data_IF_784818963311
#
_entry.id   IF_784818963311
#
_cell.length_a   1.000
_cell.length_b   1.000
_cell.length_c   1.000
_cell.angle_alpha   90.00
_cell.angle_beta   90.00
_cell.angle_gamma   90.00
#
_symmetry.space_group_name_H-M   'P 1'
#
loop_
_entity.id
_entity.type
_entity.pdbx_description
1 polymer ?
#
# COMPACT_ATOMS: atom_id res chain seq x y z
N UNK A 1 32.90 14.77 -13.28
CA UNK A 1 31.69 13.83 -13.45
C UNK A 1 30.38 13.93 -12.77
N UNK A 2 29.87 14.16 -11.90
CA UNK A 2 29.11 14.03 -10.48
C UNK A 2 28.33 15.35 -10.66
N UNK A 3 28.85 16.59 -10.44
CA UNK A 3 28.25 18.02 -11.30
C UNK A 3 27.43 18.00 -11.90
N UNK A 4 28.19 17.69 -13.19
CA UNK A 4 27.63 18.05 -14.55
C UNK A 4 26.89 16.86 -14.27
N UNK A 5 26.70 15.70 -13.75
CA UNK A 5 25.06 14.74 -13.99
C UNK A 5 23.82 15.21 -13.08
N UNK A 6 24.52 15.99 -12.18
CA UNK A 6 23.51 16.78 -10.97
C UNK A 6 22.85 17.48 -11.43
N UNK A 7 23.33 18.88 -12.19
CA UNK A 7 22.86 19.72 -13.30
C UNK A 7 21.90 19.68 -14.14
N UNK A 8 22.88 18.43 -15.13
CA UNK A 8 21.78 17.55 -16.49
C UNK A 8 20.41 17.40 -15.89
N UNK A 9 20.95 16.66 -14.87
CA UNK A 9 19.29 16.17 -14.77
C UNK A 9 18.29 17.40 -13.99
N UNK A 10 18.62 18.33 -13.38
CA UNK A 10 17.99 19.53 -13.13
C UNK A 10 17.85 20.12 -14.10
N UNK A 11 18.20 20.37 -15.24
CA UNK A 11 17.99 21.00 -16.70
C UNK A 11 16.82 20.10 -17.29
N UNK A 12 17.25 18.54 -17.53
CA UNK A 12 15.95 17.82 -18.18
C UNK A 12 15.22 18.10 -17.43
N UNK A 13 14.79 18.37 -15.92
CA UNK A 13 13.55 18.30 -15.04
C UNK A 13 12.84 19.46 -15.05
N UNK A 14 13.79 20.76 -15.16
CA UNK A 14 13.13 21.86 -15.40
C UNK A 14 12.07 22.16 -16.83
N UNK A 15 12.97 21.39 -18.03
CA UNK A 15 12.03 21.15 -19.44
C UNK A 15 11.09 20.83 -19.11
N UNK A 16 11.23 19.15 -18.62
CA UNK A 16 10.15 18.46 -18.39
C UNK A 16 8.82 19.20 -18.14
N UNK A 17 8.86 20.08 -16.80
CA UNK A 17 7.97 20.60 -16.00
C UNK A 17 7.05 21.57 -16.60
N UNK A 18 8.14 22.40 -17.32
CA UNK A 18 7.86 23.61 -18.48
C UNK A 18 6.89 22.95 -19.61
N UNK A 19 7.24 21.76 -20.16
CA UNK A 19 6.25 21.07 -21.76
C UNK A 19 5.10 20.63 -20.78
N UNK A 20 4.70 20.23 -19.39
CA UNK A 20 3.97 19.91 -18.81
C UNK A 20 2.90 20.77 -18.77
N UNK A 21 3.70 22.10 -17.83
CA UNK A 21 2.72 23.15 -17.73
C UNK A 21 2.45 23.85 -19.17
N UNK A 22 3.00 23.93 -20.14
CA UNK A 22 2.58 24.53 -21.12
C UNK A 22 1.49 23.21 -22.47
N UNK A 23 1.70 22.07 -21.95
CA UNK A 23 0.53 21.07 -22.45
C UNK A 23 -0.86 21.34 -21.39
N UNK A 24 -0.99 21.42 -20.56
CA UNK A 24 -2.13 21.83 -19.17
C UNK A 24 -2.43 23.44 -19.60
N UNK A 25 -1.55 24.43 -19.61
CA UNK A 25 -2.43 25.38 -19.76
C UNK A 25 -2.95 25.41 -21.60
N UNK A 26 -2.77 25.01 -22.41
CA UNK A 26 -3.28 24.62 -23.93
C UNK A 26 -4.24 23.59 -24.28
N UNK A 27 -4.76 23.25 -22.71
CA UNK A 27 -5.79 22.00 -22.89
C UNK A 27 -5.74 20.63 -23.66
N UNK A 28 -4.60 20.53 -23.68
CA UNK A 28 -4.04 19.14 -24.66
C UNK A 28 -3.69 18.33 -23.97
N UNK A 29 -4.75 17.41 -23.45
CA UNK A 29 -5.22 16.13 -22.75
C UNK A 29 -4.46 14.86 -23.65
N UNK A 30 -2.84 15.35 -24.08
CA UNK A 30 -2.38 14.51 -25.28
C UNK A 30 -1.24 14.19 -24.05
N UNK A 31 -0.93 12.97 -24.18
CA UNK A 31 0.89 12.11 -23.83
C UNK A 31 1.00 11.20 -23.07
N UNK A 32 2.03 10.85 -22.01
CA UNK A 32 2.28 9.73 -21.46
C UNK A 32 2.01 9.86 -19.54
N UNK A 33 1.19 9.19 -19.08
CA UNK A 33 1.37 9.38 -17.58
C UNK A 33 1.89 7.99 -17.10
N UNK A 34 2.90 7.86 -15.88
CA UNK A 34 3.91 6.76 -15.57
C UNK A 34 2.92 6.85 -14.16
N UNK A 35 2.37 5.54 -13.90
CA UNK A 35 1.81 5.14 -12.75
C UNK A 35 2.47 3.82 -12.29
N UNK A 36 3.15 3.84 -11.38
CA UNK A 36 3.23 2.89 -10.15
C UNK A 36 2.63 2.33 -8.95
N UNK A 37 2.17 1.27 -8.78
CA UNK A 37 1.60 0.65 -7.76
C UNK A 37 2.20 -0.49 -7.45
N UNK A 38 1.78 -0.97 -6.39
CA UNK A 38 1.90 -2.40 -5.60
C UNK A 38 1.69 -3.01 -5.61
N UNK A 39 2.01 -4.49 -5.50
CA UNK A 39 1.35 -5.78 -6.31
C UNK A 39 0.37 -6.14 -5.12
N UNK A 40 -1.19 -6.94 -5.44
CA UNK A 40 -2.04 -6.65 -4.51
C UNK A 40 -2.89 -5.78 -4.25
N UNK A 41 -2.66 -4.49 -3.41
CA UNK A 41 -3.56 -3.52 -3.40
C UNK A 41 -3.42 -2.15 -4.26
N UNK A 42 -1.93 -2.27 -4.56
CA UNK A 42 -1.71 -1.31 -5.70
C UNK A 42 -2.82 -1.35 -7.18
N UNK A 43 -2.99 -2.98 -7.44
CA UNK A 43 -3.70 -3.59 -8.59
C UNK A 43 -4.87 -2.97 -8.35
N UNK A 44 -5.35 -3.27 -7.29
CA UNK A 44 -6.70 -2.73 -6.90
C UNK A 44 -7.70 -1.75 -7.13
N UNK A 45 -6.40 -0.72 -6.77
CA UNK A 45 -6.40 1.00 -6.49
C UNK A 45 -6.42 1.20 -8.26
N UNK A 46 -5.38 0.87 -9.19
CA UNK A 46 -4.91 0.69 -10.40
C UNK A 46 -6.45 0.83 -11.20
N UNK A 47 -7.13 -0.58 -11.40
CA UNK A 47 -8.24 -1.13 -11.88
C UNK A 47 -9.23 -0.45 -11.22
N UNK A 48 -9.60 0.40 -10.41
CA UNK A 48 -10.61 1.45 -9.69
C UNK A 48 -10.21 2.75 -10.63
N UNK A 49 -9.52 2.71 -10.95
CA UNK A 49 -9.31 4.32 -10.86
C UNK A 49 -9.23 4.50 -12.58
N UNK A 50 -8.61 3.64 -13.20
CA UNK A 50 -7.85 3.66 -14.85
C UNK A 50 -9.31 3.57 -15.85
N UNK A 51 -10.45 3.04 -15.44
CA UNK A 51 -11.31 2.89 -16.26
C UNK A 51 -12.23 4.61 -16.25
N UNK A 52 -11.91 4.93 -14.76
CA UNK A 52 -12.78 6.66 -15.31
C UNK A 52 -11.86 6.97 -15.67
N UNK A 53 -10.67 7.53 -15.42
CA UNK A 53 -9.64 8.42 -16.04
C UNK A 53 -9.34 8.18 -17.31
N UNK A 54 -9.35 6.67 -17.84
CA UNK A 54 -9.10 6.69 -19.37
C UNK A 54 -10.47 7.46 -20.01
N UNK A 55 -11.87 7.11 -19.96
CA UNK A 55 -12.41 8.51 -20.06
C UNK A 55 -12.86 9.39 -20.04
N UNK A 56 -12.62 10.23 -19.26
CA UNK A 56 -12.13 11.71 -19.34
C UNK A 56 -10.71 12.28 -19.88
N UNK A 57 -9.76 11.22 -20.26
CA UNK A 57 -8.36 11.03 -20.77
C UNK A 57 -8.19 10.57 -21.90
N UNK A 58 -9.05 9.94 -22.80
CA UNK A 58 -8.61 9.05 -24.08
C UNK A 58 -7.22 9.22 -24.87
N UNK A 59 -7.24 10.21 -25.14
CA UNK A 59 -5.80 10.36 -25.52
C UNK A 59 -4.29 10.96 -24.61
N UNK A 60 -4.78 10.09 -23.27
CA UNK A 60 -2.93 10.06 -22.41
C UNK A 60 -3.04 8.70 -22.41
N UNK A 61 -1.85 8.46 -22.82
CA UNK A 61 -1.34 6.81 -22.81
C UNK A 61 -1.11 6.36 -21.11
N UNK A 62 -1.66 5.82 -20.32
CA UNK A 62 -0.87 5.74 -19.44
C UNK A 62 -0.40 4.26 -18.92
N UNK A 63 1.14 4.27 -18.43
CA UNK A 63 1.92 3.25 -18.13
C UNK A 63 1.80 3.14 -17.49
N UNK A 64 1.48 1.76 -17.11
CA UNK A 64 1.38 1.02 -15.38
C UNK A 64 2.88 0.50 -15.55
N UNK A 65 3.27 0.34 -13.94
CA UNK A 65 4.16 -0.52 -13.32
C UNK A 65 4.28 -0.58 -12.14
N UNK A 66 3.95 -2.02 -12.11
CA UNK A 66 3.97 -2.91 -10.34
C UNK A 66 5.36 -2.97 -10.09
N UNK A 67 5.29 -2.51 -8.73
CA UNK A 67 6.68 -2.65 -8.43
C UNK A 67 6.48 -2.90 -7.12
N UNK A 68 7.29 -2.94 -5.81
CA UNK A 68 7.58 -2.59 -4.70
C UNK A 68 8.12 -1.24 -4.22
N UNK A 69 7.61 -1.17 -2.53
CA UNK A 69 7.88 0.17 -2.68
C UNK A 69 9.18 1.08 -2.57
N UNK A 70 9.87 0.42 -2.02
CA UNK A 70 11.52 1.14 -2.21
C UNK A 70 11.60 1.04 -3.94
N UNK A 71 11.23 0.38 -4.60
CA UNK A 71 12.09 0.18 -6.15
C UNK A 71 11.20 1.21 -6.64
N UNK A 72 9.74 1.38 -6.51
CA UNK A 72 8.85 2.78 -6.42
C UNK A 72 9.67 4.09 -6.59
N UNK A 73 10.25 4.61 -4.88
CA UNK A 73 10.64 5.57 -4.30
C UNK A 73 11.86 5.69 -5.31
N UNK A 74 12.71 4.41 -5.94
CA UNK A 74 13.91 5.16 -6.62
C UNK A 74 13.37 5.41 -7.69
N UNK A 75 12.52 4.95 -8.40
CA UNK A 75 12.19 4.94 -9.61
C UNK A 75 11.39 6.59 -10.23
N UNK A 76 10.65 7.24 -8.88
CA UNK A 76 10.33 8.93 -8.76
C UNK A 76 11.33 10.11 -8.71
N UNK A 77 12.40 9.21 -7.62
CA UNK A 77 13.62 9.96 -7.91
C UNK A 77 14.46 9.85 -9.00
N UNK A 78 14.13 9.04 -9.54
CA UNK A 78 15.12 9.38 -11.46
C UNK A 78 14.29 9.29 -12.27
N UNK A 79 13.10 9.93 -12.19
CA UNK A 79 12.01 10.60 -12.72
C UNK A 79 11.38 9.10 -13.68
N UNK A 80 11.39 7.88 -13.50
CA UNK A 80 10.93 6.98 -14.43
C UNK A 80 9.40 7.07 -13.81
N UNK A 81 8.71 7.22 -12.88
CA UNK A 81 7.16 7.57 -12.64
C UNK A 81 6.62 8.64 -12.31
N UNK A 82 5.45 9.28 -12.55
CA UNK A 82 4.87 10.49 -12.15
C UNK A 82 4.53 10.47 -11.19
N UNK A 83 3.40 9.23 -10.78
CA UNK A 83 2.90 9.26 -9.85
C UNK A 83 2.73 7.55 -9.44
N UNK A 84 2.96 7.06 -8.00
CA UNK A 84 2.93 6.02 -7.43
C UNK A 84 2.34 6.02 -6.13
N UNK A 85 1.37 5.01 -6.21
CA UNK A 85 0.17 4.12 -5.66
C UNK A 85 1.01 3.05 -4.77
N UNK A 86 1.05 3.75 -3.09
CA UNK A 86 1.78 2.82 -2.68
C UNK A 86 0.83 2.43 -1.05
N UNK A 87 1.42 1.17 0.26
CA UNK A 87 1.34 1.16 1.50
C UNK A 87 2.66 1.13 2.03
N UNK A 88 2.60 2.11 3.15
CA UNK A 88 3.53 2.06 3.39
C UNK A 88 3.11 3.22 5.37
N UNK A 89 4.47 2.37 6.12
CA UNK A 89 4.58 3.05 7.58
C UNK A 89 5.31 4.92 7.15
N UNK A 90 4.51 5.46 8.16
CA UNK A 90 5.11 6.87 7.78
C UNK A 90 6.86 6.87 7.78
N UNK A 91 7.50 5.78 8.86
CA UNK A 91 8.95 6.22 8.84
C UNK A 91 9.76 5.09 7.26
N UNK A 92 9.20 4.30 6.44
CA UNK A 92 9.46 4.34 4.98
C UNK A 92 8.79 5.32 4.60
N UNK A 93 8.81 6.65 4.37
CA UNK A 93 8.72 7.80 3.89
C UNK A 93 10.72 8.21 3.05
N UNK A 94 10.27 8.80 2.17
CA UNK A 94 11.25 9.73 1.12
C UNK A 94 11.52 10.94 1.65
N UNK A 95 12.26 11.84 0.95
CA UNK A 95 11.85 13.31 0.62
C UNK A 95 10.94 13.62 -0.40
N UNK A 96 10.07 12.91 -1.49
CA UNK A 96 9.42 13.15 -2.06
C UNK A 96 7.86 13.25 -1.28
N UNK A 97 7.04 14.01 -2.15
CA UNK A 97 5.53 14.38 -1.17
C UNK A 97 4.60 13.09 -1.45
N UNK A 98 3.68 13.04 -0.19
CA UNK A 98 3.27 12.17 -0.23
C UNK A 98 1.64 12.49 -0.38
N UNK A 99 0.31 12.42 -0.88
CA UNK A 99 -0.69 12.29 -0.18
C UNK A 99 -1.36 11.20 0.27
N UNK A 100 -1.88 11.47 1.24
CA UNK A 100 -2.54 10.35 2.25
C UNK A 100 -3.97 10.27 1.86
N UNK A 101 -4.62 9.00 1.30
CA UNK A 101 -5.49 8.64 0.81
C UNK A 101 -6.47 8.42 1.91
N UNK A 102 -6.10 7.10 2.66
CA UNK A 102 -6.56 6.15 3.88
C UNK A 102 -5.50 5.80 4.86
N UNK A 103 -6.16 5.59 5.97
CA UNK A 103 -5.40 4.35 6.89
C UNK A 103 -5.88 2.69 6.52
N UNK A 104 -4.78 1.72 6.95
CA UNK A 104 -5.74 0.73 6.88
C UNK A 104 -5.25 0.13 7.96
N UNK A 105 -6.03 -0.77 8.72
CA UNK A 105 -5.85 -1.85 9.93
C UNK A 105 -5.22 -2.64 9.22
N UNK A 106 -4.14 -3.15 10.15
CA UNK A 106 -3.12 -4.63 10.11
C UNK A 106 -4.38 -5.52 11.01
N UNK A 107 -5.21 -6.87 11.01
CA UNK A 107 -6.07 -7.66 11.06
C UNK A 107 -5.40 -8.82 12.02
N UNK A 108 -5.51 -9.31 12.71
CA UNK A 108 -4.88 -10.83 13.12
C UNK A 108 -5.90 -11.54 12.78
N UNK A 109 -5.57 -12.47 12.12
CA UNK A 109 -6.40 -13.66 11.29
C UNK A 109 -5.57 -14.70 12.00
N UNK A 110 -6.50 -16.13 12.28
CA UNK A 110 -6.55 -17.38 12.96
C UNK A 110 -7.61 -17.72 12.38
N UNK A 111 -7.20 -19.50 12.36
CA UNK A 111 -8.20 -20.49 12.41
C UNK A 111 -9.37 -20.76 12.75
N UNK A 112 -10.56 -20.85 12.14
CA UNK A 112 -11.71 -20.65 12.67
C UNK A 112 -12.15 -21.74 13.82
N UNK A 113 -12.96 -21.41 14.64
CA UNK A 113 -13.03 -22.58 16.06
C UNK A 113 -11.85 -22.74 16.85
N UNK A 114 -10.67 -21.52 16.37
CA UNK A 114 -9.79 -22.09 17.27
C UNK A 114 -9.85 -21.42 18.40
N UNK A 115 -8.70 -22.30 19.65
CA UNK A 115 -9.91 -22.10 21.05
C UNK A 115 -9.42 -20.27 21.68
N UNK A 116 -8.43 -19.91 21.01
CA UNK A 116 -8.29 -18.67 21.62
C UNK A 116 -9.12 -17.63 21.05
N UNK A 117 -10.00 -18.13 19.72
CA UNK A 117 -11.46 -17.26 19.61
C UNK A 117 -12.25 -16.83 20.88
N UNK A 118 -12.16 -17.50 21.52
CA UNK A 118 -13.21 -17.36 22.80
C UNK A 118 -12.54 -16.29 24.19
N UNK A 119 -11.00 -16.62 23.86
CA UNK A 119 -10.48 -14.97 24.53
C UNK A 119 -11.31 -13.50 23.87
N UNK A 120 -11.86 -13.64 22.96
CA UNK A 120 -12.00 -12.38 21.95
C UNK A 120 -12.95 -11.49 22.77
N UNK A 121 -12.82 -10.29 22.92
CA UNK A 121 -13.94 -9.02 23.37
C UNK A 121 -14.34 -8.43 22.43
N UNK A 122 -15.60 -7.92 22.53
CA UNK A 122 -16.00 -7.13 21.54
C UNK A 122 -15.93 -5.45 21.89
N UNK A 123 -15.67 -5.09 20.81
CA UNK A 123 -15.42 -3.67 20.35
C UNK A 123 -16.12 -2.69 20.01
N UNK A 124 -17.05 -1.97 20.84
CA UNK A 124 -17.87 -1.20 20.73
C UNK A 124 -17.42 0.12 19.57
N UNK A 125 -18.31 0.06 18.28
CA UNK A 125 -17.88 0.80 17.27
C UNK A 125 -16.94 0.78 16.25
N UNK A 126 -16.47 -0.58 16.45
CA UNK A 126 -15.17 -1.68 15.56
C UNK A 126 -15.63 -3.00 14.83
N UNK A 127 -15.57 -3.25 13.92
CA UNK A 127 -16.10 -3.91 12.79
C UNK A 127 -15.76 -5.75 13.63
N UNK A 128 -15.05 -5.64 13.93
CA UNK A 128 -13.88 -6.84 14.42
C UNK A 128 -13.86 -6.88 16.04
N UNK A 129 -14.01 -7.89 16.89
CA UNK A 129 -13.65 -8.14 18.33
C UNK A 129 -12.01 -8.49 18.41
N UNK A 130 -11.93 -7.55 19.65
CA UNK A 130 -10.17 -7.20 20.00
C UNK A 130 -9.83 -8.43 20.81
N UNK A 131 -8.26 -9.03 20.03
CA UNK A 131 -7.80 -10.10 20.42
C UNK A 131 -6.49 -9.77 20.75
N UNK A 132 -5.70 -10.04 22.30
CA UNK A 132 -4.57 -9.56 22.26
C UNK A 132 -3.33 -10.70 21.76
N UNK A 133 -2.59 -10.67 20.82
CA UNK A 133 -1.92 -10.97 19.81
C UNK A 133 -0.58 -11.79 20.87
N UNK A 134 -0.40 -11.21 22.32
CA UNK A 134 0.34 -12.25 22.89
C UNK A 134 -0.84 -13.45 23.49
N UNK A 135 -1.42 -13.79 23.49
CA UNK A 135 -2.04 -14.84 23.52
C UNK A 135 -1.59 -16.03 22.33
N UNK A 136 -1.20 -15.42 21.60
CA UNK A 136 -0.62 -16.58 20.38
C UNK A 136 0.66 -16.75 20.04
N UNK A 137 1.19 -16.62 21.42
CA UNK A 137 2.91 -16.65 21.31
C UNK A 137 3.63 -18.11 21.22
N UNK A 138 2.89 -19.28 20.95
CA UNK A 138 3.43 -20.24 20.72
C UNK A 138 2.44 -21.31 19.41
N UNK A 139 1.70 -20.16 18.63
CA UNK A 139 1.30 -20.74 17.67
C UNK A 139 2.22 -20.45 16.47
N UNK A 140 2.13 -21.56 15.28
CA UNK A 140 3.06 -21.10 14.20
C UNK A 140 2.22 -19.98 13.42
N UNK A 141 3.34 -19.24 12.85
CA UNK A 141 2.53 -17.75 11.89
C UNK A 141 3.43 -18.01 10.29
N UNK A 142 2.58 -17.74 9.89
CA UNK A 142 2.89 -17.40 8.08
C UNK A 142 2.90 -15.83 7.90
N UNK A 143 3.78 -15.09 7.42
CA UNK A 143 4.19 -13.73 7.07
C UNK A 143 4.76 -13.09 5.81
N UNK A 144 4.22 -12.11 5.79
CA UNK A 144 4.92 -11.26 4.48
C UNK A 144 6.63 -11.04 4.61
N UNK A 145 7.05 -11.37 3.83
CA UNK A 145 8.40 -11.14 3.35
C UNK A 145 8.92 -10.23 4.41
N UNK A 146 10.43 -9.79 4.67
CA UNK A 146 11.50 -9.07 5.61
C UNK A 146 11.25 -8.17 4.00
N UNK A 147 11.19 -7.89 3.30
CA UNK A 147 11.26 -6.75 2.09
C UNK A 147 10.39 -6.05 1.58
N UNK A 148 9.01 -6.48 2.35
CA UNK A 148 7.57 -5.93 2.29
C UNK A 148 7.52 -4.81 3.31
N UNK A 149 6.92 -3.64 2.95
CA UNK A 149 6.87 -2.38 4.00
C UNK A 149 5.82 -3.23 5.06
N UNK A 150 4.97 -3.89 5.02
CA UNK A 150 4.26 -4.45 5.98
C UNK A 150 5.38 -4.91 6.90
N UNK A 151 6.33 -5.63 7.08
CA UNK A 151 7.13 -6.45 7.57
C UNK A 151 7.61 -5.71 8.78
N UNK A 152 7.96 -3.84 8.45
CA UNK A 152 8.76 -3.57 9.50
C UNK A 152 7.37 -3.14 10.80
N UNK A 153 5.82 -3.14 10.17
CA UNK A 153 4.92 -2.67 11.25
C UNK A 153 5.00 -4.18 11.84
N UNK A 154 4.69 -5.57 11.14
CA UNK A 154 4.43 -6.35 11.70
C UNK A 154 5.41 -6.83 12.85
N UNK A 155 7.03 -6.58 12.61
CA UNK A 155 7.67 -6.83 13.77
C UNK A 155 7.40 -5.76 15.10
N UNK A 156 7.21 -4.58 14.39
CA UNK A 156 6.68 -3.61 15.52
C UNK A 156 5.59 -4.15 16.48
N UNK A 157 4.90 -4.54 15.75
CA UNK A 157 3.60 -5.13 16.40
C UNK A 157 4.12 -6.69 17.47
N UNK A 158 4.91 -7.35 16.89
CA UNK A 158 5.20 -9.00 17.89
C UNK A 158 6.28 -8.14 19.07
N UNK A 159 7.04 -6.93 19.08
CA UNK A 159 7.88 -6.07 20.30
C UNK A 159 6.86 -5.88 20.75
N UNK A 160 5.84 -5.29 20.75
CA UNK A 160 4.55 -4.52 21.87
C UNK A 160 4.22 -5.85 22.45
N UNK A 161 4.14 -7.09 21.61
CA UNK A 161 3.46 -8.08 22.67
C UNK A 161 4.48 -8.56 23.06
N UNK A 162 5.35 -8.40 23.16
CA UNK A 162 6.56 -9.18 24.06
C UNK A 162 7.27 -10.53 23.83
N UNK A 163 6.72 -10.85 22.60
CA UNK A 163 7.29 -12.53 21.82
C UNK A 163 7.71 -12.22 20.63
N UNK A 164 8.79 -13.51 20.02
CA UNK A 164 8.92 -13.75 18.53
C UNK A 164 8.16 -14.59 17.95
N UNK A 165 7.55 -14.50 17.07
CA UNK A 165 6.44 -15.14 16.37
C UNK A 165 7.46 -16.46 15.96
N UNK A 166 6.55 -17.83 15.89
CA UNK A 166 7.12 -18.69 15.12
C UNK A 166 6.92 -19.01 14.13
N UNK A 167 7.71 -18.50 12.68
CA UNK A 167 8.05 -18.43 11.48
C UNK A 167 7.74 -19.62 10.63
N UNK A 168 6.41 -20.46 10.24
CA UNK A 168 6.99 -21.50 9.49
C UNK A 168 7.43 -21.46 7.75
N UNK A 169 7.27 -19.89 7.62
CA UNK A 169 7.87 -19.62 6.08
C UNK A 169 7.04 -18.13 5.96
N UNK A 170 7.86 -17.50 4.72
CA UNK A 170 7.59 -16.15 5.01
C UNK A 170 7.18 -16.01 3.36
N UNK A 171 6.27 -15.28 2.98
CA UNK A 171 5.34 -15.06 1.46
C UNK A 171 5.29 -13.69 0.87
N UNK A 172 5.04 -13.51 -0.14
CA UNK A 172 4.46 -12.11 -1.04
C UNK A 172 3.69 -12.05 -1.02
N UNK A 173 2.33 -12.58 -0.89
CA UNK A 173 0.99 -12.38 -0.77
C UNK A 173 0.35 -13.58 0.38
N UNK A 174 -0.60 -11.99 0.39
CA UNK A 174 -1.73 -12.08 1.51
C UNK A 174 -2.57 -12.85 1.65
N UNK A 175 -2.91 -13.74 -0.34
CA UNK A 175 -4.19 -14.43 -0.19
C UNK A 175 -3.10 -15.90 0.14
N UNK A 176 -2.01 -16.05 0.05
CA UNK A 176 -1.34 -17.15 1.09
C UNK A 176 -1.55 -17.70 2.53
N UNK A 177 -1.25 -16.08 2.85
CA UNK A 177 -1.28 -16.28 4.02
C UNK A 177 -2.61 -17.19 4.33
N UNK A 178 -3.86 -16.48 3.87
CA UNK A 178 -5.58 -16.47 4.26
C UNK A 178 -5.61 -18.22 3.68
N UNK A 179 -5.41 -19.05 2.94
CA UNK A 179 -4.91 -20.38 2.73
C UNK A 179 -4.76 -21.35 3.35
N UNK A 180 -3.47 -20.43 3.86
CA UNK A 180 -2.25 -21.61 5.30
C UNK A 180 -3.64 -21.52 6.49
N UNK A 181 -4.28 -20.25 6.51
CA UNK A 181 -4.95 -20.24 7.91
C UNK A 181 -5.97 -21.41 7.73
N UNK A 182 -7.20 -20.74 6.59
CA UNK A 182 -8.09 -22.00 6.38
C UNK A 182 -7.72 -23.24 6.28
N UNK A 183 -6.34 -23.56 5.84
CA UNK A 183 -5.74 -24.88 6.17
C UNK A 183 -5.39 -25.63 7.68
N UNK A 184 -5.78 -24.11 8.44
CA UNK A 184 -5.79 -24.66 9.87
C UNK A 184 -4.35 -24.63 10.43
N UNK A 185 -2.90 -24.52 9.72
CA UNK A 185 -1.74 -24.76 10.23
C UNK A 185 -0.84 -23.67 11.01
N UNK A 186 -1.58 -22.17 10.47
CA UNK A 186 -1.10 -20.91 11.32
C UNK A 186 -2.12 -20.26 11.37
N UNK A 187 -1.40 -18.84 12.08
CA UNK A 187 -2.35 -17.38 11.99
C UNK A 187 -1.41 -16.23 11.45
N UNK A 188 -1.65 -15.63 11.34
CA UNK A 188 -1.22 -14.70 10.62
C UNK A 188 -1.75 -13.00 10.71
N UNK A 189 -1.00 -11.83 10.01
CA UNK A 189 -1.23 -10.53 9.76
C UNK A 189 -1.69 -10.17 8.66
N UNK A 190 -2.89 -9.44 8.71
CA UNK A 190 -2.94 -9.28 6.78
C UNK A 190 -3.87 -8.03 6.83
N UNK A 191 -3.26 -7.26 5.78
CA UNK A 191 -4.18 -5.57 5.95
C UNK A 191 -6.05 -6.07 5.66
N UNK A 192 -6.71 -5.04 6.37
CA UNK A 192 -8.36 -5.05 5.81
C UNK A 192 -9.22 -5.29 4.75
N UNK A 193 -7.99 -5.06 4.26
CA UNK A 193 -8.47 -5.08 2.87
C UNK A 193 -8.81 -6.58 1.96
N UNK A 194 -7.98 -7.42 2.53
CA UNK A 194 -8.14 -8.57 2.16
C UNK A 194 -9.47 -9.40 3.04
N UNK A 195 -10.20 -8.79 4.01
CA UNK A 195 -10.80 -9.82 5.00
C UNK A 195 -12.35 -9.02 4.82
N UNK A 196 -12.47 -8.47 3.28
CA UNK A 196 -13.73 -7.79 2.44
C UNK A 196 -14.34 -9.08 1.59
N UNK A 197 -13.62 -10.20 1.16
CA UNK A 197 -14.29 -11.77 0.89
C UNK A 197 -14.87 -12.41 1.29
N UNK A 198 -14.48 -13.61 0.95
CA UNK A 198 -14.90 -15.02 1.82
C UNK A 198 -14.07 -15.27 3.26
N UNK A 199 -14.82 -14.81 4.02
CA UNK A 199 -13.97 -15.59 5.15
C UNK A 199 -14.53 -17.32 6.42
N UNK A 200 -15.15 -17.89 5.26
CA UNK A 200 -15.00 -18.96 5.83
C UNK A 200 -13.56 -20.28 6.32
N UNK A 201 -14.06 -20.23 7.42
CA UNK A 201 -12.67 -21.07 8.29
C UNK A 201 -11.64 -20.25 8.48
N UNK A 202 -11.73 -18.64 8.79
CA UNK A 202 -10.61 -17.94 8.82
C UNK A 202 -11.82 -17.04 10.43
N UNK A 203 -10.94 -17.12 11.29
CA UNK A 203 -11.83 -15.92 12.65
C UNK A 203 -10.56 -14.38 12.70
N UNK A 204 -11.25 -13.58 12.65
CA UNK A 204 -10.30 -12.53 12.72
C UNK A 204 -10.77 -10.86 13.36
N UNK A 205 -9.62 -10.93 13.69
CA UNK A 205 -9.70 -9.84 15.33
C UNK A 205 -8.95 -8.80 14.70
N UNK A 206 -9.24 -7.33 15.56
CA UNK A 206 -8.13 -6.04 15.87
C UNK A 206 -7.79 -6.54 16.64
N UNK A 207 -6.41 -5.82 16.97
CA UNK A 207 -5.57 -6.02 18.13
C UNK A 207 -5.65 -4.46 18.99
N UNK A 208 -5.53 -4.95 20.06
CA UNK A 208 -5.38 -3.43 21.37
C UNK A 208 -5.38 -2.60 20.82
N UNK A 209 -4.35 -2.06 19.93
CA UNK A 209 -3.28 -1.13 19.28
C UNK A 209 -3.62 -0.25 17.88
N UNK A 210 -4.26 -1.52 17.49
CA UNK A 210 -5.16 -1.08 15.82
C UNK A 210 -4.14 -0.36 14.99
N UNK A 211 -2.80 -1.01 14.84
CA UNK A 211 -1.86 -0.77 13.99
C UNK A 211 -2.13 -0.80 12.47
N UNK A 212 -1.87 0.18 12.40
CA UNK A 212 -2.47 0.76 10.45
C UNK A 212 -0.88 1.69 10.11
N UNK A 213 -1.16 1.08 8.51
CA UNK A 213 -0.32 1.24 7.55
C UNK A 213 -1.33 2.51 6.77
N UNK A 214 -0.45 3.32 5.99
CA UNK A 214 -0.91 4.51 5.04
C UNK A 214 -1.25 4.14 3.77
N UNK A 215 -2.30 4.46 3.16
CA UNK A 215 -2.52 4.54 1.38
C UNK A 215 -2.09 5.49 0.96
N UNK A 216 -1.31 5.86 0.27
CA UNK A 216 -0.98 7.33 -0.58
C UNK A 216 -0.04 7.06 -1.15
N UNK A 217 -0.84 8.14 -2.52
CA UNK A 217 0.36 9.10 -4.00
C UNK A 217 1.33 9.41 -3.34
N UNK A 218 2.43 8.91 -4.16
CA UNK A 218 3.52 9.43 -3.98
C UNK A 218 4.36 10.18 -5.32
N UNK A 219 4.83 11.40 -5.41
CA UNK A 219 5.40 11.70 -6.60
C UNK A 219 6.28 12.59 -6.46
N UNK A 220 7.59 13.06 -7.30
CA UNK A 220 9.02 13.66 -6.68
C UNK A 220 8.53 15.12 -6.40
N UNK A 221 9.26 15.35 -5.07
CA UNK A 221 9.37 16.71 -4.78
C UNK A 221 10.00 17.90 -5.70
N UNK A 222 9.21 18.87 -5.85
CA UNK A 222 9.77 20.13 -6.67
C UNK A 222 9.29 19.69 -8.19
N UNK A 223 8.96 18.36 -7.98
CA UNK A 223 8.28 18.28 -9.58
C UNK A 223 7.08 18.78 -9.96
N UNK A 224 6.68 19.77 -11.16
CA UNK A 224 5.39 19.89 -11.47
C UNK A 224 4.05 18.61 -11.90
N UNK A 225 3.17 18.48 -11.09
CA UNK A 225 2.22 17.61 -11.05
C UNK A 225 1.18 17.97 -11.98
N UNK A 226 1.10 17.26 -13.20
CA UNK A 226 0.23 17.52 -14.24
C UNK A 226 -1.24 17.60 -13.51
N UNK A 227 -2.23 18.17 -14.73
CA UNK A 227 -3.79 18.14 -14.26
C UNK A 227 -4.02 16.80 -14.58
N UNK A 228 -3.28 15.80 -15.51
CA UNK A 228 -3.83 14.37 -15.49
C UNK A 228 -3.20 13.76 -14.61
N UNK A 229 -2.10 13.49 -13.57
CA UNK A 229 -1.98 13.33 -12.65
C UNK A 229 -2.52 13.47 -11.87
N UNK A 230 -3.07 15.23 -11.59
CA UNK A 230 -3.49 15.39 -10.17
C UNK A 230 -5.22 15.02 -9.99
N UNK A 231 -5.81 14.67 -11.32
CA UNK A 231 -6.96 14.03 -11.55
C UNK A 231 -7.26 12.52 -11.57
N UNK A 232 -5.54 11.90 -11.46
CA UNK A 232 -5.73 10.46 -11.37
C UNK A 232 -6.11 10.34 -9.89
N UNK A 233 -5.37 10.97 -8.84
CA UNK A 233 -4.80 11.25 -7.31
C UNK A 233 -6.54 11.32 -6.89
N UNK A 234 -6.78 12.26 -7.70
CA UNK A 234 -8.34 12.75 -7.36
C UNK A 234 -9.43 11.50 -7.32
N UNK A 235 -9.64 11.19 -8.55
CA UNK A 235 -10.40 10.14 -8.34
C UNK A 235 -9.96 8.91 -7.56
N UNK A 236 -8.56 8.63 -7.09
CA UNK A 236 -8.62 7.24 -6.19
C UNK A 236 -9.32 7.98 -5.50
N UNK A 237 -8.62 9.35 -4.89
CA UNK A 237 -9.31 9.56 -3.42
C UNK A 237 -10.86 9.22 -3.18
N UNK A 238 -11.45 8.99 -3.87
CA UNK A 238 -12.93 9.18 -4.45
C UNK A 238 -13.72 7.08 -3.70
N UNK A 239 -12.49 6.91 -3.99
CA UNK A 239 -12.69 5.17 -3.03
C UNK A 239 -12.00 4.99 -1.78
N UNK A 240 -11.72 6.06 -1.37
CA UNK A 240 -11.20 6.05 -0.10
C UNK A 240 -11.92 7.02 0.96
N UNK A 241 -12.83 7.73 0.31
CA UNK A 241 -14.09 8.76 1.24
C UNK A 241 -14.92 7.52 2.34
N UNK A 242 -14.71 7.40 3.51
CA UNK A 242 -15.75 6.67 4.95
C UNK A 242 -15.99 8.13 4.80
#
# INVERSE_FOLDING_TARGET
>A
GEIYVKNAKQILQIKKNTYEQIRDVANRQKGMLSIGFTPGRGVAIFGNVYPIFHREFPEITVVPVEKRVKEMQTMIAGDQLDVAFMTLNEYDRTKDNYINLSSEEILLAVPDGHPICQSAVPCAGHPWPLLDLSLLKYEPFVLMDKKSTMWSLVEHIFQESGFEPNILFETQNNNTILTMIRARICCGLIPAYYVQGDLSGISIFSMPSHPCWQIAASYKKGRYLSQAAQRFIEIAKTFYIC
#
